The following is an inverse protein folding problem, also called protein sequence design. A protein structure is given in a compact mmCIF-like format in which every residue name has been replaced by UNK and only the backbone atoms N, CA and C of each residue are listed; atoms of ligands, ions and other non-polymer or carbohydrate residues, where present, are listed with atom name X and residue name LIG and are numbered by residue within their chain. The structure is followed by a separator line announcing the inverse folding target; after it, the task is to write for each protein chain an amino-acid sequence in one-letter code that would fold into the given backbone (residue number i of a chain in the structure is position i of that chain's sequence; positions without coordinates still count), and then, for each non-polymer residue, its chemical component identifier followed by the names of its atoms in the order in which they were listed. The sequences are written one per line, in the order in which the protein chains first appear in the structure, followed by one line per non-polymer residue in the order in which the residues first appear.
data_IF_116428112618
#
_entry.id   IF_116428112618
#
_cell.length_a   1.000
_cell.length_b   1.000
_cell.length_c   1.000
_cell.angle_alpha   90.00
_cell.angle_beta   90.00
_cell.angle_gamma   90.00
#
_symmetry.space_group_name_H-M   'P 1'
#
loop_
_entity.id
_entity.type
_entity.pdbx_description
1 polymer ?
#
# COMPACT_ATOMS: atom_id res chain seq x y z
N UNK A 1 -18.54 43.14 9.60
CA UNK A 1 -17.29 42.57 8.72
C UNK A 1 -17.66 40.92 7.94
N UNK A 2 -17.63 41.14 6.77
CA UNK A 2 -17.82 39.99 5.90
C UNK A 2 -16.09 39.25 6.22
N UNK A 3 -16.12 38.23 7.54
CA UNK A 3 -15.45 37.64 7.28
C UNK A 3 -15.34 36.30 6.76
N UNK A 4 -14.13 36.29 5.95
CA UNK A 4 -13.68 35.65 4.36
C UNK A 4 -14.07 33.78 4.68
N UNK A 5 -14.80 33.70 4.59
CA UNK A 5 -15.19 32.26 5.28
C UNK A 5 -13.94 31.06 4.99
N UNK A 6 -14.23 29.86 5.57
CA UNK A 6 -12.94 29.22 5.85
C UNK A 6 -13.09 28.52 3.70
N UNK A 7 -11.52 28.09 2.92
CA UNK A 7 -11.36 27.21 2.30
C UNK A 7 -12.23 25.56 2.32
N UNK A 8 -12.38 25.05 1.35
CA UNK A 8 -12.75 23.53 1.44
C UNK A 8 -11.88 22.43 1.92
N UNK A 9 -10.43 22.92 1.37
CA UNK A 9 -9.52 22.35 2.01
C UNK A 9 -9.18 22.14 3.72
N UNK A 10 -9.73 23.33 4.10
CA UNK A 10 -9.69 23.60 5.82
C UNK A 10 -10.82 22.99 6.36
N UNK A 11 -11.92 23.26 5.88
CA UNK A 11 -13.57 22.10 6.36
C UNK A 11 -12.99 20.77 6.15
N UNK A 12 -12.22 20.17 5.15
CA UNK A 12 -11.79 18.61 4.98
C UNK A 12 -10.58 18.17 5.74
N UNK A 13 -9.64 19.10 6.01
CA UNK A 13 -8.87 18.81 7.30
C UNK A 13 -9.73 18.60 8.96
N UNK A 14 -10.39 19.23 8.78
CA UNK A 14 -11.18 19.88 10.02
C UNK A 14 -12.26 18.01 10.57
N UNK A 15 -12.76 18.02 9.26
CA UNK A 15 -12.98 16.91 9.35
C UNK A 15 -12.66 15.14 9.81
N UNK A 16 -11.18 15.67 8.96
CA UNK A 16 -10.39 13.88 8.87
C UNK A 16 -9.68 14.43 10.03
N UNK A 17 -9.62 15.44 10.88
CA UNK A 17 -9.19 15.50 12.55
C UNK A 17 -7.52 16.14 12.58
N UNK A 18 -7.36 16.95 11.39
CA UNK A 18 -5.94 17.07 10.81
C UNK A 18 -5.31 18.02 11.56
N UNK A 19 -6.38 18.70 12.25
CA UNK A 19 -6.33 20.52 12.45
C UNK A 19 -5.88 20.34 13.99
N UNK A 20 -4.81 21.37 14.47
CA UNK A 20 -4.39 21.66 15.76
C UNK A 20 -5.80 21.70 16.15
N UNK A 21 -5.85 21.79 17.82
CA UNK A 21 -6.89 21.99 18.64
C UNK A 21 -7.32 23.53 18.57
N UNK A 22 -6.40 24.20 18.82
CA UNK A 22 -6.86 26.00 18.19
C UNK A 22 -6.98 26.27 17.24
N UNK A 23 -7.35 25.39 15.68
CA UNK A 23 -7.69 25.83 15.04
C UNK A 23 -9.08 25.02 14.65
N UNK A 24 -9.02 23.78 15.54
CA UNK A 24 -10.69 23.00 15.35
C UNK A 24 -10.98 23.91 15.96
N UNK A 25 -11.07 24.77 16.91
CA UNK A 25 -12.41 25.18 17.52
C UNK A 25 -12.30 26.32 17.05
N UNK A 26 -11.58 27.38 16.66
CA UNK A 26 -12.03 28.31 15.57
C UNK A 26 -12.85 28.01 13.93
N UNK A 27 -12.22 26.76 13.64
CA UNK A 27 -13.57 26.71 12.44
C UNK A 27 -15.04 26.02 13.10
N UNK A 28 -14.75 25.42 14.09
CA UNK A 28 -15.88 25.01 14.90
C UNK A 28 -17.19 26.24 15.14
N UNK A 29 -16.48 27.23 15.65
CA UNK A 29 -17.02 28.45 16.14
C UNK A 29 -17.54 29.38 14.80
N UNK A 30 -16.46 28.93 13.43
CA UNK A 30 -17.22 29.95 12.55
C UNK A 30 -18.33 29.14 11.57
N UNK A 31 -18.18 27.99 11.53
CA UNK A 31 -19.33 27.17 11.34
C UNK A 31 -20.28 27.25 11.62
N UNK A 32 -20.56 27.51 13.08
CA UNK A 32 -21.64 27.36 14.15
C UNK A 32 -21.87 29.14 13.81
N UNK A 33 -21.09 30.11 13.60
CA UNK A 33 -21.65 31.53 12.88
C UNK A 33 -21.81 31.79 11.71
N UNK A 34 -21.55 31.09 10.59
CA UNK A 34 -21.53 31.56 9.39
C UNK A 34 -22.35 30.65 8.64
N UNK A 35 -23.40 31.04 7.85
CA UNK A 35 -24.37 29.78 7.19
C UNK A 35 -23.99 29.25 5.76
N UNK A 36 -23.02 30.08 5.21
CA UNK A 36 -22.05 29.26 4.31
C UNK A 36 -21.37 28.08 4.56
N UNK A 37 -20.38 28.21 5.79
CA UNK A 37 -19.94 27.14 6.20
C UNK A 37 -20.49 26.49 6.39
N UNK A 38 -21.61 26.08 7.35
CA UNK A 38 -22.29 25.38 7.82
C UNK A 38 -22.93 24.19 6.69
N UNK A 39 -23.46 25.34 5.63
CA UNK A 39 -23.75 24.41 4.19
C UNK A 39 -23.11 23.58 3.69
N UNK A 40 -21.76 23.93 3.15
CA UNK A 40 -20.76 23.55 3.11
C UNK A 40 -20.04 22.23 3.54
N UNK A 41 -20.25 22.66 5.46
CA UNK A 41 -19.54 21.26 6.06
C UNK A 41 -20.94 20.15 6.14
N UNK A 42 -22.23 20.79 6.06
CA UNK A 42 -23.28 19.53 5.75
C UNK A 42 -22.93 19.08 4.37
N UNK A 43 -22.72 19.47 3.23
CA UNK A 43 -22.77 18.61 2.27
C UNK A 43 -21.42 17.24 2.10
N UNK A 44 -20.05 18.24 2.79
CA UNK A 44 -18.78 17.09 3.30
C UNK A 44 -19.46 15.97 4.19
N UNK A 45 -20.30 16.24 5.18
CA UNK A 45 -21.20 15.42 5.98
C UNK A 45 -21.66 13.99 5.02
N UNK A 46 -22.60 15.27 4.34
CA UNK A 46 -23.65 13.75 3.13
C UNK A 46 -22.64 13.24 2.40
N UNK A 47 -21.58 13.71 2.05
CA UNK A 47 -21.00 12.96 0.89
C UNK A 47 -19.51 12.01 1.78
N UNK A 48 -19.23 12.07 2.91
CA UNK A 48 -18.82 11.03 3.90
C UNK A 48 -19.76 10.04 3.83
N UNK A 49 -20.72 10.43 4.50
CA UNK A 49 -22.31 9.40 4.79
C UNK A 49 -22.29 8.73 3.72
N UNK A 50 -22.80 8.99 2.42
CA UNK A 50 -22.72 7.99 0.95
C UNK A 50 -21.42 7.14 0.98
N UNK A 51 -20.04 7.60 1.05
CA UNK A 51 -19.13 6.81 1.07
C UNK A 51 -18.87 5.31 1.83
N UNK A 52 -19.46 5.84 3.32
CA UNK A 52 -19.35 5.31 4.20
C UNK A 52 -20.32 4.09 4.09
N UNK A 53 -21.80 4.53 3.63
CA UNK A 53 -22.72 3.95 3.36
C UNK A 53 -22.26 2.80 2.22
N UNK A 54 -21.93 3.43 1.16
CA UNK A 54 -21.17 2.27 0.21
C UNK A 54 -20.08 1.74 0.46
N UNK A 55 -19.33 1.78 1.18
CA UNK A 55 -18.40 0.97 1.36
C UNK A 55 -18.32 0.23 2.82
N UNK A 56 -19.48 0.28 3.29
CA UNK A 56 -20.07 -0.97 4.71
C UNK A 56 -19.93 -1.97 4.29
N UNK A 57 -20.61 -2.45 3.52
CA UNK A 57 -20.52 -4.47 3.35
C UNK A 57 -19.12 -4.59 3.29
N UNK A 58 -18.23 -3.63 2.51
CA UNK A 58 -16.65 -4.31 2.65
C UNK A 58 -15.78 -4.06 3.77
N UNK A 59 -16.34 -3.07 4.61
CA UNK A 59 -15.81 -3.38 5.52
C UNK A 59 -16.37 -4.02 6.96
N UNK A 60 -17.84 -4.44 6.86
CA UNK A 60 -18.41 -5.63 7.48
C UNK A 60 -18.15 -6.87 6.76
N UNK A 61 -17.28 -6.88 5.71
CA UNK A 61 -16.56 -8.18 5.36
C UNK A 61 -15.41 -8.23 6.22
N UNK A 62 -15.00 -9.08 7.20
CA UNK A 62 -14.44 -8.60 8.72
C UNK A 62 -13.23 -9.00 7.69
N UNK A 63 -11.95 -7.74 7.64
CA UNK A 63 -10.71 -8.17 6.81
C UNK A 63 -10.07 -8.81 8.54
N UNK A 64 -9.73 -9.85 8.00
CA UNK A 64 -8.89 -11.21 9.17
C UNK A 64 -7.71 -10.91 9.30
N UNK A 65 -7.84 -9.93 10.17
CA UNK A 65 -7.40 -9.06 11.05
C UNK A 65 -6.86 -9.38 12.44
N UNK A 66 -7.71 -9.98 13.03
CA UNK A 66 -7.15 -10.37 14.58
C UNK A 66 -6.59 -11.81 14.48
N UNK A 67 -6.64 -12.96 13.31
CA UNK A 67 -5.72 -13.71 13.20
C UNK A 67 -4.26 -13.47 12.64
N UNK A 68 -4.59 -12.47 11.57
CA UNK A 68 -3.32 -12.29 11.12
C UNK A 68 -2.48 -11.11 12.07
N UNK A 69 -3.00 -10.18 12.86
CA UNK A 69 -2.66 -9.10 13.87
C UNK A 69 -1.93 -9.85 14.95
N UNK A 70 -2.42 -11.40 15.35
CA UNK A 70 -2.22 -12.19 16.12
C UNK A 70 -0.67 -12.69 15.63
N UNK A 71 -0.63 -13.46 13.97
CA UNK A 71 0.29 -13.88 13.45
C UNK A 71 1.34 -12.95 13.46
N UNK A 72 1.13 -11.50 12.99
CA UNK A 72 2.14 -10.33 13.16
C UNK A 72 3.03 -9.95 14.41
N UNK A 73 1.99 -10.01 15.40
CA UNK A 73 2.30 -9.54 16.80
C UNK A 73 3.47 -10.55 17.08
N UNK A 74 3.02 -11.70 17.00
CA UNK A 74 4.06 -12.98 17.58
C UNK A 74 5.02 -12.78 16.66
N UNK A 75 4.99 -12.82 15.56
CA UNK A 75 6.30 -12.62 14.86
C UNK A 75 7.58 -11.47 15.09
N UNK A 76 6.78 -10.37 15.29
CA UNK A 76 7.21 -9.13 16.10
C UNK A 76 8.09 -8.91 17.79
N UNK A 77 7.58 -10.26 18.26
CA UNK A 77 7.47 -10.68 19.49
C UNK A 77 9.11 -11.61 19.67
N UNK A 78 8.81 -12.68 18.45
CA UNK A 78 9.54 -13.55 18.57
C UNK A 78 11.02 -12.96 17.98
N UNK A 79 10.96 -11.55 16.69
CA UNK A 79 11.94 -11.27 16.46
C UNK A 79 12.83 -10.53 17.55
N UNK A 80 12.00 -9.42 18.29
CA UNK A 80 12.38 -9.03 19.62
C UNK A 80 13.47 -9.65 20.94
N UNK A 81 12.35 -10.89 20.83
CA UNK A 81 13.09 -11.75 22.06
C UNK A 81 14.78 -12.23 21.51
N UNK A 82 14.59 -12.72 19.96
CA UNK A 82 15.61 -12.99 18.85
C UNK A 82 17.15 -12.01 19.57
N UNK A 83 16.61 -10.66 18.96
CA UNK A 83 17.57 -9.71 19.05
C UNK A 83 17.93 -9.35 20.64
N UNK A 84 17.38 -9.44 21.74
CA UNK A 84 18.20 -9.41 22.72
C UNK A 84 18.46 -10.58 23.52
N UNK A 85 18.02 -11.80 23.00
CA UNK A 85 19.22 -13.04 23.20
C UNK A 85 20.41 -12.72 22.52
N UNK A 86 20.31 -12.10 21.34
CA UNK A 86 21.75 -11.89 20.77
C UNK A 86 22.92 -10.52 21.18
N UNK A 87 22.04 -9.52 22.05
CA UNK A 87 22.93 -8.68 22.49
C UNK A 87 23.28 -9.28 24.01
N UNK A 88 22.41 -10.16 24.68
CA UNK A 88 23.25 -10.32 25.73
C UNK A 88 24.31 -11.67 25.77
N UNK A 89 24.41 -12.69 24.93
CA UNK A 89 25.03 -12.93 24.39
C UNK A 89 26.60 -12.36 23.76
N UNK A 90 26.96 -11.37 22.93
CA UNK A 90 27.74 -10.28 23.03
C UNK A 90 28.49 -9.47 23.81
N UNK A 91 27.67 -9.01 25.01
CA UNK A 91 28.42 -8.47 26.19
C UNK A 91 28.52 -9.59 26.80
N UNK A 92 28.60 -10.71 26.99
CA UNK A 92 29.10 -11.93 28.07
C UNK A 92 30.91 -12.21 27.36
N UNK A 93 30.85 -12.02 25.94
CA UNK A 93 32.11 -12.81 25.45
C UNK A 93 33.35 -11.41 25.15
N UNK A 94 32.73 -10.25 25.24
CA UNK A 94 33.20 -9.26 24.89
C UNK A 94 34.22 -9.31 26.28
N UNK A 95 33.40 -9.15 27.65
CA UNK A 95 33.83 -8.74 29.04
C UNK A 95 34.70 -10.49 29.63
N UNK A 96 34.57 -11.23 29.13
CA UNK A 96 35.15 -12.51 29.55
C UNK A 96 36.29 -11.93 28.47
N UNK A 97 36.47 -11.60 27.42
CA UNK A 97 38.02 -11.69 26.56
C UNK A 97 38.50 -10.61 27.51
N UNK A 98 38.04 -9.30 27.15
CA UNK A 98 38.65 -8.51 28.49
C UNK A 98 39.14 -8.46 29.64
N UNK A 99 38.66 -9.75 30.36
CA UNK A 99 39.04 -10.41 31.72
C UNK A 99 40.44 -11.00 31.31
N UNK A 100 40.77 -12.05 30.25
CA UNK A 100 41.79 -12.55 29.95
C UNK A 100 42.67 -11.95 29.28
N UNK A 101 42.97 -10.52 29.36
CA UNK A 101 43.75 -9.20 28.51
C UNK A 101 44.61 -8.87 29.52
N UNK A 102 43.91 -9.02 30.91
CA UNK A 102 44.48 -7.92 32.43
C UNK A 102 44.52 -8.62 33.46
N UNK A 103 45.32 -9.94 33.99
CA UNK A 103 45.19 -10.36 34.95
C UNK A 103 45.96 -9.76 36.15
N UNK A 104 44.86 -9.11 36.88
CA UNK A 104 45.25 -7.90 37.86
C UNK A 104 44.48 -7.04 38.56
N UNK A 105 42.82 -6.91 37.53
CA UNK A 105 41.92 -5.63 37.39
C UNK A 105 40.95 -6.31 38.58
N UNK A 106 41.09 -6.83 39.67
CA UNK A 106 39.96 -6.96 40.76
C UNK A 106 39.15 -5.77 40.80
N UNK A 107 37.94 -4.99 40.22
CA UNK A 107 37.13 -4.07 40.23
C UNK A 107 36.92 -4.39 41.60
N UNK A 108 36.85 -3.62 42.73
CA UNK A 108 35.88 -3.58 43.64
C UNK A 108 34.81 -2.39 43.08
N UNK A 109 33.81 -2.51 43.58
CA UNK A 109 32.75 -1.20 43.34
C UNK A 109 33.29 -0.57 44.52
N UNK A 110 33.90 -0.32 44.98
CA UNK A 110 34.34 1.27 45.78
C UNK A 110 34.76 2.40 45.04
N UNK A 111 35.20 1.90 43.72
CA UNK A 111 36.52 2.51 42.93
C UNK A 111 35.62 3.21 41.50
N UNK A 112 34.94 2.48 40.99
CA UNK A 112 34.05 3.01 40.47
C UNK A 112 33.35 4.44 40.16
N UNK A 113 33.17 4.97 41.53
CA UNK A 113 33.22 6.59 41.57
C UNK A 113 34.42 7.57 41.16
N UNK A 114 35.06 7.33 41.23
CA UNK A 114 37.00 7.74 40.88
C UNK A 114 36.99 7.91 39.41
N UNK A 115 36.50 6.70 38.47
CA UNK A 115 37.22 6.62 37.58
C UNK A 115 36.13 6.56 36.64
N UNK A 116 35.04 7.29 36.65
CA UNK A 116 33.68 7.89 35.95
C UNK A 116 34.54 9.25 35.49
N UNK A 117 35.22 10.61 36.51
CA UNK A 117 35.30 11.19 35.63
C UNK A 117 36.71 11.59 34.78
N UNK A 118 37.61 10.48 34.84
CA UNK A 118 38.45 10.14 34.19
C UNK A 118 38.23 9.58 32.22
N UNK A 119 37.08 8.73 32.45
CA UNK A 119 36.58 8.46 31.33
C UNK A 119 36.07 9.33 30.65
N UNK A 120 35.17 10.12 31.50
CA UNK A 120 34.61 11.44 30.92
C UNK A 120 35.66 12.60 30.35
N UNK A 121 36.88 12.29 31.29
CA UNK A 121 37.90 13.84 30.60
C UNK A 121 38.60 13.21 29.12
N UNK A 122 38.69 11.87 29.06
CA UNK A 122 39.36 11.42 28.23
C UNK A 122 38.09 11.13 26.93
N UNK A 123 36.84 11.23 27.25
CA UNK A 123 36.02 11.28 25.73
C UNK A 123 35.77 13.09 25.28
N UNK A 124 35.68 13.98 26.03
CA UNK A 124 36.10 15.09 26.22
C UNK A 124 37.21 15.34 24.94
N UNK A 125 38.13 14.85 25.85
CA UNK A 125 39.83 14.81 24.81
C UNK A 125 39.99 14.26 23.40
N UNK A 126 39.27 12.95 23.26
CA UNK A 126 39.12 12.38 22.08
C UNK A 126 37.95 12.81 21.15
N UNK A 127 37.15 13.53 21.26
CA UNK A 127 36.14 14.73 20.93
C UNK A 127 36.75 15.94 20.21
N UNK A 128 37.47 16.62 20.77
CA UNK A 128 38.10 17.42 20.54
C UNK A 128 39.52 17.36 20.00
N UNK A 129 39.89 16.09 19.83
CA UNK A 129 41.02 15.76 18.74
C UNK A 129 40.13 15.33 17.51
N UNK A 130 39.60 14.79 17.36
CA UNK A 130 38.69 14.83 15.65
C UNK A 130 38.19 16.22 15.52
N UNK A 131 37.79 17.09 15.94
CA UNK A 131 37.05 18.07 15.36
C UNK A 131 38.64 18.69 15.52
N UNK A 132 39.35 19.13 15.62
CA UNK A 132 40.78 18.89 15.29
C UNK A 132 41.27 18.65 14.05
N UNK A 133 41.16 17.78 13.60
CA UNK A 133 41.70 16.51 12.77
C UNK A 133 41.08 17.27 11.32
N UNK A 134 39.66 17.09 11.61
CA UNK A 134 38.51 17.77 10.26
C UNK A 134 38.96 19.21 9.82
N UNK A 135 38.92 20.45 10.72
CA UNK A 135 39.62 21.23 10.32
C UNK A 135 40.98 21.30 9.88
N UNK A 136 42.32 20.43 9.85
CA UNK A 136 43.51 20.14 9.24
C UNK A 136 43.32 19.72 7.89
N UNK A 137 42.20 19.07 7.30
CA UNK A 137 41.84 18.56 6.08
C UNK A 137 41.11 19.00 5.31
N UNK A 138 40.27 19.91 5.76
CA UNK A 138 39.34 21.05 4.97
C UNK A 138 39.86 22.27 4.61
N UNK A 139 41.30 22.59 4.88
CA UNK A 139 41.43 23.86 4.45
C UNK A 139 42.69 23.82 3.14
N UNK A 140 42.53 22.63 2.68
CA UNK A 140 43.46 22.54 1.42
C UNK A 140 42.51 22.11 -0.07
N UNK A 141 42.19 23.80 -0.55
CA UNK A 141 41.42 23.58 -1.83
C UNK A 141 40.31 24.25 -2.29
N UNK A 142 40.31 25.53 -2.49
CA UNK A 142 39.25 25.71 -3.49
C UNK A 142 39.71 27.38 -3.62
N UNK A 143 40.57 27.93 -4.40
CA UNK A 143 40.60 29.78 -4.92
C UNK A 143 39.91 29.26 -6.26
N UNK A 144 38.86 29.65 -6.32
CA UNK A 144 37.95 29.29 -7.51
C UNK A 144 37.81 31.14 -7.88
N UNK A 145 38.15 31.45 -9.16
CA UNK A 145 38.67 32.56 -10.09
C UNK A 145 36.96 33.75 -9.69
N UNK A 146 36.87 34.85 -9.41
CA UNK A 146 36.35 35.76 -9.36
C UNK A 146 36.00 36.06 -10.95
N UNK A 147 35.41 36.15 -11.96
CA UNK A 147 35.12 36.60 -13.06
C UNK A 147 34.06 38.16 -12.72
N UNK A 148 34.69 39.39 -12.78
CA UNK A 148 34.09 40.74 -13.42
C UNK A 148 33.09 40.81 -14.20
N UNK A 149 31.94 40.90 -13.56
CA UNK A 149 31.12 41.71 -14.74
C UNK A 149 29.95 42.96 -13.91
N UNK A 150 30.20 43.50 -15.29
CA UNK A 150 29.81 45.66 -14.85
C UNK A 150 28.28 45.80 -14.59
N UNK A 151 27.89 46.79 -14.04
CA UNK A 151 26.97 47.67 -13.68
C UNK A 151 26.33 48.16 -14.67
N UNK A 152 25.23 48.19 -14.98
CA UNK A 152 24.45 49.30 -15.67
C UNK A 152 23.17 49.89 -14.30
N UNK A 153 22.68 51.04 -14.86
CA UNK A 153 22.38 52.27 -14.23
C UNK A 153 20.52 52.11 -14.90
N UNK A 154 19.67 52.66 -13.69
CA UNK A 154 18.39 52.66 -13.98
C UNK A 154 17.69 53.03 -15.55
N UNK A 155 16.71 52.92 -16.36
CA UNK A 155 16.10 53.07 -16.96
C UNK A 155 14.65 52.64 -17.09
N UNK A 156 13.80 53.98 -16.48
CA UNK A 156 12.36 53.77 -16.31
C UNK A 156 12.01 53.77 -17.74
N UNK A 157 10.48 52.23 -17.52
CA UNK A 157 9.91 52.25 -18.70
C UNK A 157 9.02 51.26 -18.05
N UNK A 158 7.68 52.23 -18.63
CA UNK A 158 5.78 51.93 -18.79
C UNK A 158 5.99 50.67 -19.20
N UNK A 159 4.81 50.25 -18.54
CA UNK A 159 4.31 48.30 -18.84
C UNK A 159 2.91 49.13 -20.06
N UNK A 160 3.32 48.26 -21.48
CA UNK A 160 1.97 48.22 -21.92
C UNK A 160 1.01 46.48 -21.80
N UNK A 161 0.06 46.75 -22.01
CA UNK A 161 -1.20 45.77 -22.45
C UNK A 161 -0.80 44.48 -23.25
N UNK A 162 -1.23 43.57 -23.11
CA UNK A 162 -1.96 42.95 -23.95
C UNK A 162 -0.75 41.16 -24.33
N UNK A 163 -1.03 40.32 -23.70
CA UNK A 163 -1.17 38.68 -24.74
C UNK A 163 -0.26 37.61 -24.06
N UNK A 164 -0.79 37.07 -23.26
CA UNK A 164 -0.26 35.55 -23.16
C UNK A 164 -1.55 34.54 -22.72
N UNK A 165 -1.86 33.79 -23.87
CA UNK A 165 -3.13 32.63 -24.09
C UNK A 165 -2.22 31.40 -23.18
N UNK A 166 -3.17 30.90 -22.58
CA UNK A 166 -2.79 29.51 -21.79
C UNK A 166 -3.42 28.39 -22.55
N UNK A 167 -1.97 27.54 -22.79
CA UNK A 167 -2.66 25.55 -23.64
C UNK A 167 -3.53 25.17 -22.69
N UNK A 168 -4.27 24.26 -23.21
CA UNK A 168 -5.37 23.71 -22.18
C UNK A 168 -4.66 22.16 -22.09
N UNK A 169 -4.63 21.70 -20.56
CA UNK A 169 -4.67 20.31 -20.16
C UNK A 169 -6.45 20.23 -20.46
N UNK A 170 -6.40 18.94 -20.27
CA UNK A 170 -7.81 18.37 -20.53
C UNK A 170 -8.79 17.71 -19.44
N UNK A 171 -10.01 18.76 -19.15
CA UNK A 171 -10.67 18.18 -18.29
C UNK A 171 -12.00 17.38 -19.00
N UNK A 172 -12.20 16.30 -18.23
CA UNK A 172 -13.30 14.85 -18.50
C UNK A 172 -14.52 15.61 -17.83
N UNK A 173 -14.90 16.26 -18.65
CA UNK A 173 -16.36 16.74 -18.42
C UNK A 173 -17.55 16.04 -18.70
N UNK A 174 -17.96 15.43 -17.85
CA UNK A 174 -18.58 14.15 -16.99
C UNK A 174 -20.09 14.63 -17.85
N UNK A 175 -20.89 14.69 -18.81
CA UNK A 175 -21.98 15.64 -19.17
C UNK A 175 -22.98 14.21 -19.33
N UNK A 176 -24.00 13.78 -18.41
CA UNK A 176 -25.19 12.82 -19.05
C UNK A 176 -26.09 13.79 -18.89
N UNK A 177 -26.57 14.98 -19.15
CA UNK A 177 -28.02 14.90 -20.16
C UNK A 177 -28.41 15.42 -21.31
N UNK A 178 -28.78 14.56 -22.00
CA UNK A 178 -29.79 14.74 -23.23
C UNK A 178 -29.73 13.83 -24.25
N UNK A 179 -30.37 13.17 -24.09
CA UNK A 179 -31.50 12.21 -25.52
C UNK A 179 -32.00 12.90 -26.44
N UNK A 180 -31.20 12.53 -27.66
CA UNK A 180 -31.48 13.36 -29.20
C UNK A 180 -33.16 13.23 -29.26
N UNK A 181 -33.83 14.51 -29.14
CA UNK A 181 -35.20 14.52 -29.87
C UNK A 181 -35.00 14.64 -31.38
N UNK A 182 -35.77 13.39 -32.18
CA UNK A 182 -35.89 13.11 -33.03
C UNK A 182 -36.81 13.96 -33.67
N UNK A 183 -36.98 14.97 -34.28
CA UNK A 183 -38.03 15.73 -34.99
C UNK A 183 -38.32 15.24 -36.61
N UNK A 184 -38.93 14.96 -37.34
CA UNK A 184 -39.50 14.96 -38.55
C UNK A 184 -39.88 15.90 -39.33
N UNK A 185 -38.82 16.46 -40.45
CA UNK A 185 -39.60 17.29 -41.40
C UNK A 185 -41.12 17.25 -41.57
N UNK A 186 -42.08 16.82 -40.94
CA UNK A 186 -43.39 17.46 -41.84
C UNK A 186 -44.54 17.54 -40.97
N UNK A 187 -43.86 17.97 -39.67
CA UNK A 187 -44.75 18.60 -38.60
C UNK A 187 -46.24 18.30 -38.31
N UNK A 188 -46.42 16.78 -38.35
CA UNK A 188 -47.54 15.91 -38.16
C UNK A 188 -47.37 14.78 -36.79
N UNK A 189 -47.94 15.32 -35.75
CA UNK A 189 -48.17 14.19 -34.57
C UNK A 189 -48.00 12.97 -34.60
N UNK A 190 -47.25 12.43 -34.34
CA UNK A 190 -47.55 10.71 -34.03
C UNK A 190 -48.27 10.45 -33.30
N UNK A 191 -48.86 9.11 -34.11
CA UNK A 191 -49.97 8.20 -33.71
C UNK A 191 -49.42 6.89 -32.97
N UNK A 192 -49.44 6.91 -31.91
CA UNK A 192 -49.00 5.66 -31.22
C UNK A 192 -49.51 4.59 -31.31
N UNK A 193 -49.10 3.67 -32.10
CA UNK A 193 -48.82 2.08 -32.59
C UNK A 193 -49.87 1.75 -31.36
N UNK A 194 -51.30 1.10 -31.73
CA UNK A 194 -52.09 -0.05 -31.40
C UNK A 194 -51.05 -1.32 -31.19
N UNK A 195 -50.76 -1.98 -29.52
CA UNK A 195 -50.36 -3.13 -29.24
C UNK A 195 -51.25 -3.94 -29.41
N UNK A 196 -51.68 -4.97 -30.87
CA UNK A 196 -52.15 -6.46 -30.67
C UNK A 196 -51.74 -7.33 -29.49
N UNK A 197 -52.96 -8.00 -28.98
CA UNK A 197 -52.84 -9.14 -27.77
C UNK A 197 -52.01 -10.21 -28.00
N UNK A 198 -51.87 -10.52 -26.65
CA UNK A 198 -50.60 -11.42 -26.66
C UNK A 198 -51.23 -13.02 -26.52
N UNK A 199 -50.85 -14.14 -27.60
CA UNK A 199 -51.12 -15.29 -27.54
C UNK A 199 -50.03 -15.91 -26.31
N UNK A 200 -51.28 -16.53 -25.59
CA UNK A 200 -50.58 -17.80 -24.53
C UNK A 200 -49.77 -19.04 -25.21
N UNK A 201 -48.56 -19.13 -24.39
CA UNK A 201 -47.91 -20.54 -25.34
C UNK A 201 -46.79 -20.37 -25.01
N UNK A 202 -45.81 -20.83 -24.15
CA UNK A 202 -44.62 -22.09 -24.22
C UNK A 202 -43.45 -21.53 -24.17
N UNK A 203 -42.82 -21.88 -23.36
CA UNK A 203 -41.37 -22.39 -22.82
C UNK A 203 -40.65 -22.15 -24.23
N UNK A 204 -39.88 -20.77 -23.52
CA UNK A 204 -38.04 -20.31 -24.49
C UNK A 204 -37.28 -19.90 -22.85
N UNK A 205 -37.11 -20.87 -22.30
CA UNK A 205 -35.76 -20.41 -21.31
C UNK A 205 -34.99 -19.84 -22.12
N UNK A 206 -34.56 -18.28 -22.08
CA UNK A 206 -33.19 -17.93 -22.34
C UNK A 206 -31.82 -18.40 -21.72
N UNK A 207 -31.45 -19.28 -22.22
CA UNK A 207 -30.33 -19.80 -22.24
C UNK A 207 -29.59 -19.04 -22.14
N UNK A 208 -28.65 -18.27 -21.25
CA UNK A 208 -27.75 -17.21 -21.57
C UNK A 208 -26.60 -18.33 -21.72
N UNK A 209 -26.19 -18.22 -23.00
CA UNK A 209 -24.93 -19.01 -23.32
C UNK A 209 -23.87 -18.77 -22.36
N UNK A 210 -23.73 -19.20 -21.21
CA UNK A 210 -21.86 -19.42 -20.82
C UNK A 210 -20.96 -19.53 -21.65
N UNK A 211 -19.87 -18.77 -21.43
CA UNK A 211 -18.81 -18.56 -22.21
C UNK A 211 -18.46 -20.06 -22.36
N UNK A 212 -18.01 -20.95 -23.40
CA UNK A 212 -17.95 -21.94 -23.65
C UNK A 212 -17.13 -22.98 -22.97
N UNK A 213 -16.77 -23.33 -22.06
CA UNK A 213 -15.94 -23.55 -21.14
C UNK A 213 -15.03 -24.21 -22.11
N UNK A 214 -13.90 -23.77 -22.95
CA UNK A 214 -12.54 -24.35 -23.22
C UNK A 214 -11.92 -25.71 -23.10
N UNK A 215 -12.02 -26.53 -23.84
CA UNK A 215 -11.28 -27.98 -23.03
C UNK A 215 -10.14 -27.62 -22.60
N UNK A 216 -10.34 -28.36 -21.54
CA UNK A 216 -8.88 -28.12 -20.48
C UNK A 216 -7.58 -27.75 -21.41
N UNK A 217 -7.02 -26.59 -21.37
CA UNK A 217 -6.09 -26.35 -22.03
C UNK A 217 -5.05 -26.75 -21.55
N UNK A 218 -4.36 -27.87 -22.25
CA UNK A 218 -2.98 -28.48 -21.77
C UNK A 218 -2.23 -26.97 -21.32
N UNK A 219 -1.47 -27.15 -20.25
CA UNK A 219 -1.25 -26.16 -19.82
C UNK A 219 0.30 -26.13 -20.61
N UNK A 220 1.16 -24.80 -21.27
CA UNK A 220 1.87 -24.81 -22.35
C UNK A 220 3.19 -25.07 -21.17
N UNK A 221 4.03 -25.63 -22.29
CA UNK A 221 5.25 -26.00 -21.90
C UNK A 221 6.41 -24.70 -20.69
N UNK A 222 6.34 -25.16 -19.14
CA UNK A 222 6.93 -24.37 -18.25
C UNK A 222 8.29 -23.34 -19.10
N UNK A 223 7.83 -22.15 -18.72
CA UNK A 223 9.07 -21.12 -19.09
C UNK A 223 10.44 -21.69 -17.64
N UNK A 224 11.61 -21.43 -18.23
CA UNK A 224 12.96 -21.95 -17.91
C UNK A 224 12.92 -21.51 -16.61
N UNK A 225 12.50 -20.25 -16.36
CA UNK A 225 12.76 -19.72 -14.80
C UNK A 225 11.58 -20.40 -13.60
N UNK A 226 10.85 -21.17 -14.41
CA UNK A 226 9.74 -21.18 -13.57
C UNK A 226 9.51 -22.39 -12.45
N UNK A 227 10.61 -23.63 -13.24
CA UNK A 227 10.89 -24.91 -13.11
C UNK A 227 10.84 -24.83 -11.79
N UNK A 228 11.82 -23.87 -10.65
CA UNK A 228 12.02 -24.13 -8.87
C UNK A 228 10.50 -24.17 -8.04
N UNK A 229 9.56 -23.09 -8.98
CA UNK A 229 8.26 -22.93 -8.30
C UNK A 229 7.35 -23.81 -9.15
N UNK A 230 7.30 -24.81 -10.10
CA UNK A 230 6.46 -26.27 -10.23
C UNK A 230 7.09 -27.47 -9.15
N UNK A 231 8.61 -27.27 -9.24
CA UNK A 231 8.91 -28.54 -7.81
C UNK A 231 8.26 -28.20 -6.86
N UNK A 232 8.24 -27.36 -6.35
CA UNK A 232 7.91 -26.77 -4.89
C UNK A 232 6.58 -26.59 -4.95
N UNK A 233 5.65 -26.45 -5.76
CA UNK A 233 3.87 -26.74 -6.13
C UNK A 233 3.55 -28.22 -6.07
N UNK A 234 4.36 -28.97 -6.29
CA UNK A 234 4.02 -30.43 -6.54
C UNK A 234 4.74 -30.92 -5.56
N UNK A 235 6.02 -31.19 -4.59
CA UNK A 235 6.06 -31.15 -3.79
C UNK A 235 5.18 -31.39 -2.33
N UNK A 236 5.03 -29.78 -2.76
CA UNK A 236 3.58 -29.60 -1.28
C UNK A 236 2.62 -30.53 -1.63
N UNK A 237 1.77 -29.87 -3.27
CA UNK A 237 0.76 -30.88 -3.13
C UNK A 237 0.88 -32.47 -2.71
N UNK A 238 1.72 -33.26 -2.99
CA UNK A 238 1.75 -34.54 -3.09
C UNK A 238 1.91 -34.39 -1.62
N UNK A 239 2.28 -33.40 -0.06
CA UNK A 239 2.64 -33.62 0.78
C UNK A 239 1.23 -33.38 1.54
N UNK A 240 0.34 -32.42 1.03
CA UNK A 240 -1.22 -32.58 1.56
C UNK A 240 -1.83 -33.83 1.17
N UNK A 241 -1.61 -33.69 -0.31
CA UNK A 241 -3.09 -35.16 -0.74
C UNK A 241 -2.35 -35.92 0.48
N UNK A 242 -0.69 -36.66 0.68
CA UNK A 242 -0.36 -37.94 1.48
C UNK A 242 -0.62 -37.68 2.81
N UNK A 243 -0.90 -37.10 3.17
CA UNK A 243 -1.24 -36.88 4.94
C UNK A 243 -2.82 -36.56 4.64
N UNK A 244 -3.29 -36.47 3.71
CA UNK A 244 -5.00 -36.62 3.59
C UNK A 244 -5.62 -35.39 3.52
N UNK A 245 -6.17 -34.71 2.70
CA UNK A 245 -7.07 -33.65 2.34
C UNK A 245 -8.76 -33.77 3.31
N UNK A 246 -8.70 -35.32 4.15
CA UNK A 246 -9.96 -35.07 5.07
C UNK A 246 -9.67 -35.00 6.08
N UNK A 247 -8.00 -34.38 6.73
CA UNK A 247 -7.75 -33.54 8.02
C UNK A 247 -8.52 -32.25 7.98
N UNK A 248 -8.43 -31.67 6.65
CA UNK A 248 -9.22 -30.49 7.12
C UNK A 248 -10.53 -30.28 7.30
N UNK A 249 -11.76 -29.25 8.37
CA UNK A 249 -12.86 -29.38 8.26
C UNK A 249 -13.92 -28.67 6.53
N UNK A 250 -14.30 -29.24 6.16
CA UNK A 250 -15.32 -29.15 5.04
C UNK A 250 -15.81 -27.85 4.38
N UNK A 251 -15.39 -26.67 5.43
CA UNK A 251 -15.79 -25.36 4.80
C UNK A 251 -14.40 -24.95 4.74
N UNK A 252 -13.25 -24.88 5.37
CA UNK A 252 -12.11 -25.25 4.93
C UNK A 252 -11.51 -25.25 4.21
N UNK A 253 -11.86 -26.29 3.75
CA UNK A 253 -11.60 -27.06 2.54
C UNK A 253 -12.11 -26.64 1.24
N UNK A 254 -13.37 -26.17 1.34
CA UNK A 254 -13.99 -25.33 0.06
C UNK A 254 -13.46 -24.04 -0.14
N UNK A 255 -13.18 -23.44 1.00
CA UNK A 255 -12.78 -21.90 0.66
C UNK A 255 -10.66 -22.38 0.00
N UNK A 256 -10.35 -23.02 0.83
CA UNK A 256 -8.80 -23.20 0.44
C UNK A 256 -9.16 -23.93 -1.15
N UNK A 257 -10.11 -24.68 -1.79
CA UNK A 257 -10.41 -24.90 -2.88
C UNK A 257 -10.52 -23.86 -4.11
N UNK A 258 -11.63 -22.92 -3.72
CA UNK A 258 -12.07 -21.78 -4.45
C UNK A 258 -10.66 -21.28 -4.40
N UNK A 259 -9.76 -20.62 -3.54
CA UNK A 259 -8.72 -19.72 -3.57
C UNK A 259 -7.62 -20.14 -4.62
N UNK A 260 -7.63 -21.54 -4.65
CA UNK A 260 -6.57 -22.28 -5.29
C UNK A 260 -6.69 -22.03 -7.01
N UNK A 261 -8.45 -22.48 -7.29
CA UNK A 261 -8.89 -21.89 -8.10
C UNK A 261 -8.39 -20.79 -8.86
N UNK A 262 -8.53 -19.91 -7.97
CA UNK A 262 -8.40 -18.29 -8.38
C UNK A 262 -6.72 -18.49 -8.79
N UNK A 263 -6.27 -18.55 -8.22
CA UNK A 263 -4.92 -18.77 -8.22
C UNK A 263 -4.22 -19.24 -9.31
N UNK A 264 -4.53 -20.58 -9.62
CA UNK A 264 -4.43 -21.46 -11.12
C UNK A 264 -4.84 -20.68 -12.06
N UNK A 265 -5.86 -19.89 -12.20
CA UNK A 265 -6.72 -19.32 -13.15
C UNK A 265 -5.41 -17.99 -13.31
N UNK A 266 -5.07 -17.27 -12.45
CA UNK A 266 -4.33 -15.94 -12.67
C UNK A 266 -2.90 -16.72 -12.97
N UNK A 267 -2.27 -17.55 -12.97
CA UNK A 267 -1.14 -17.96 -13.51
C UNK A 267 -1.05 -18.63 -14.48
N UNK A 268 -2.17 -19.21 -15.02
CA UNK A 268 -2.70 -19.77 -16.46
C UNK A 268 -2.41 -18.25 -17.32
N UNK A 269 -3.46 -17.16 -17.07
CA UNK A 269 -3.58 -16.02 -17.58
C UNK A 269 -2.36 -14.91 -17.85
N UNK A 270 -1.56 -15.38 -16.92
CA UNK A 270 -0.46 -14.51 -16.74
C UNK A 270 0.84 -15.42 -17.43
N UNK A 271 1.00 -16.22 -17.53
CA UNK A 271 1.85 -17.39 -18.19
C UNK A 271 1.51 -17.59 -20.11
N UNK A 272 0.14 -16.93 -20.11
CA UNK A 272 -0.41 -16.44 -21.67
C UNK A 272 0.46 -14.97 -21.82
N UNK A 273 -0.08 -14.23 -20.96
CA UNK A 273 1.13 -12.87 -21.17
C UNK A 273 2.10 -12.81 -21.49
N UNK A 274 3.24 -13.42 -20.41
CA UNK A 274 3.96 -13.78 -20.66
C UNK A 274 4.67 -14.09 -21.52
N UNK A 275 4.21 -15.14 -22.31
CA UNK A 275 4.78 -15.84 -23.53
C UNK A 275 4.56 -14.78 -24.72
N UNK A 276 3.68 -14.07 -25.02
CA UNK A 276 3.18 -13.51 -25.66
C UNK A 276 4.20 -11.50 -26.08
N UNK A 277 5.01 -11.76 -24.58
CA UNK A 277 5.92 -10.35 -24.41
C UNK A 277 6.89 -10.84 -23.74
N UNK A 278 7.81 -11.84 -23.75
CA UNK A 278 8.67 -12.39 -22.86
C UNK A 278 9.48 -10.79 -22.76
N UNK A 279 9.62 -10.13 -22.82
CA UNK A 279 10.21 -8.65 -22.75
C UNK A 279 9.17 -7.88 -21.49
N UNK A 280 8.50 -8.53 -21.57
CA UNK A 280 7.52 -7.32 -20.31
C UNK A 280 7.92 -8.00 -18.92
N UNK A 281 8.88 -7.38 -18.10
CA UNK A 281 9.20 -7.44 -16.90
C UNK A 281 8.15 -7.22 -15.97
N UNK A 282 6.99 -6.24 -16.32
CA UNK A 282 5.48 -6.55 -15.26
C UNK A 282 5.12 -7.96 -15.37
N UNK A 283 4.28 -8.53 -16.48
CA UNK A 283 4.51 -9.65 -16.56
C UNK A 283 4.88 -10.78 -15.97
N UNK A 284 6.42 -10.55 -16.33
CA UNK A 284 6.92 -11.93 -15.68
C UNK A 284 6.60 -11.45 -13.92
N UNK A 285 7.01 -10.53 -13.76
CA UNK A 285 6.90 -9.99 -11.92
C UNK A 285 5.48 -10.60 -11.15
N UNK A 286 4.12 -10.45 -12.05
CA UNK A 286 2.82 -11.31 -11.97
C UNK A 286 2.86 -12.25 -11.49
N UNK A 287 3.61 -12.51 -12.80
CA UNK A 287 3.55 -14.30 -12.63
C UNK A 287 4.26 -14.88 -11.69
N UNK A 288 5.24 -14.83 -11.62
CA UNK A 288 6.25 -15.13 -9.86
C UNK A 288 5.80 -14.53 -9.13
N UNK A 289 4.83 -13.52 -8.52
CA UNK A 289 4.38 -13.33 -7.56
C UNK A 289 2.93 -14.54 -7.58
N UNK A 290 2.59 -14.24 -8.06
CA UNK A 290 0.99 -15.60 -8.38
C UNK A 290 1.79 -16.62 -8.05
N UNK A 291 2.85 -17.58 -8.59
CA UNK A 291 3.86 -18.89 -7.99
C UNK A 291 3.81 -18.84 -6.60
N UNK A 292 4.43 -17.94 -6.19
CA UNK A 292 4.67 -17.08 -4.65
C UNK A 292 3.53 -17.41 -3.73
N UNK A 293 2.39 -16.79 -3.94
CA UNK A 293 1.36 -17.00 -3.40
C UNK A 293 0.96 -18.23 -3.37
N UNK A 294 0.91 -18.67 -4.46
CA UNK A 294 0.35 -20.24 -4.51
C UNK A 294 1.01 -21.39 -4.05
N UNK A 295 2.69 -20.82 -3.36
CA UNK A 295 3.50 -22.03 -2.59
C UNK A 295 3.11 -21.60 -1.23
N UNK A 296 2.76 -20.20 -0.48
CA UNK A 296 2.69 -19.73 0.83
C UNK A 296 1.09 -20.55 1.19
N UNK A 297 0.07 -20.29 0.38
CA UNK A 297 -1.29 -20.92 0.59
C UNK A 297 -0.79 -22.82 0.69
N UNK A 298 -0.01 -23.03 -0.41
CA UNK A 298 0.02 -24.61 0.10
C UNK A 298 1.04 -24.70 1.37
N UNK A 299 1.92 -24.06 1.51
CA UNK A 299 2.63 -24.19 2.98
C UNK A 299 1.72 -24.10 3.97
N UNK A 300 1.00 -23.36 3.86
CA UNK A 300 0.52 -22.78 5.36
C UNK A 300 -1.25 -23.51 5.25
N UNK A 301 -1.68 -24.82 4.73
CA UNK A 301 -2.53 -25.63 4.66
C UNK A 301 -1.74 -26.85 4.90
N UNK A 302 -0.50 -27.47 4.20
CA UNK A 302 0.46 -28.29 5.12
C UNK A 302 1.11 -28.18 6.29
N UNK A 303 0.96 -27.29 6.68
CA UNK A 303 1.10 -26.74 8.06
C UNK A 303 0.02 -26.68 9.19
N UNK A 304 -1.09 -26.65 8.57
CA UNK A 304 -1.95 -26.96 9.47
C UNK A 304 -2.66 -28.24 9.56
N UNK A 305 -2.83 -28.91 8.62
CA UNK A 305 -2.88 -30.30 8.62
C UNK A 305 -1.76 -30.84 9.25
N UNK A 306 -0.71 -30.82 9.21
CA UNK A 306 0.13 -31.66 10.42
C UNK A 306 -0.10 -31.21 11.68
N UNK A 307 -0.55 -30.00 12.07
CA UNK A 307 -1.07 -29.58 13.02
C UNK A 307 -2.04 -30.39 13.73
N UNK A 308 -3.11 -30.53 13.40
CA UNK A 308 -4.43 -31.34 13.17
C UNK A 308 -4.00 -32.94 13.25
N UNK A 309 -3.01 -33.61 12.65
CA UNK A 309 -2.87 -34.86 12.52
C UNK A 309 -1.78 -35.25 13.54
N UNK A 310 -1.34 -34.11 14.02
CA UNK A 310 -0.59 -34.45 15.73
C UNK A 310 -1.63 -34.38 16.95
N UNK A 311 -2.78 -33.71 16.74
CA UNK A 311 -3.55 -33.62 17.71
C UNK A 311 -4.54 -35.02 18.12
#
# INVERSE_FOLDING_TARGET
MKELCFDEAVLQSYFDGELSPETMQSVAAHINACVNCAARAKEIESETELMRGAFAPEMELGVPTESLRARIDSAIKAEQLSAQAREVRKGSNLRAWFASLIPGLNFSPQHVAAFASVLVLIAVAAVFAVIKWQHATNGAGSTGTIATSATPEPTVVTPPEEGTQPSPSPSIENNNQNAPKLYNASGRPFRRPRIPGTPSGNNMVARERAPNLAPPVQSPPPLPDEQGYLKAIASLTNAIDSTGNSTLPPSVQAEYRRNLELIDQAIAATRVAARRNPQDASARQFLYASYQNKVDLLSAVADQTMLVASR
#
